data_IF_651451217705
#
_entry.id   IF_651451217705
#
_cell.length_a   1.000
_cell.length_b   1.000
_cell.length_c   1.000
_cell.angle_alpha   90.00
_cell.angle_beta   90.00
_cell.angle_gamma   90.00
#
_symmetry.space_group_name_H-M   'P 1'
#
loop_
_entity.id
_entity.type
_entity.pdbx_description
1 polymer ?
#
# COMPACT_ATOMS: atom_id res chain seq x y z
N UNK A 1 -12.97 -17.46 2.92
CA UNK A 1 -11.75 -17.13 2.50
C UNK A 1 -10.22 -17.51 3.26
N UNK A 2 -9.87 -18.31 2.25
CA UNK A 2 -8.81 -19.09 3.24
C UNK A 2 -7.16 -18.32 2.94
N UNK A 3 -6.85 -17.55 3.98
CA UNK A 3 -5.62 -16.83 3.83
C UNK A 3 -4.78 -18.17 4.01
N UNK A 4 -3.84 -17.47 2.97
CA UNK A 4 -2.91 -18.12 3.17
C UNK A 4 -1.32 -18.11 3.60
N UNK A 5 -1.48 -18.86 4.41
CA UNK A 5 -0.40 -19.53 5.69
C UNK A 5 0.60 -17.92 6.12
N UNK A 6 1.16 -17.02 5.51
CA UNK A 6 2.25 -16.18 5.44
C UNK A 6 1.80 -14.89 5.64
N UNK A 7 0.81 -14.68 5.91
CA UNK A 7 0.04 -12.83 5.97
C UNK A 7 -0.17 -12.99 7.45
N UNK A 8 0.24 -11.88 8.65
CA UNK A 8 -0.56 -11.38 9.61
C UNK A 8 -1.02 -10.38 9.12
N UNK A 9 -2.39 -10.41 9.86
CA UNK A 9 -3.45 -9.22 9.14
C UNK A 9 -3.69 -8.53 10.70
N UNK A 10 -3.90 -7.32 11.00
CA UNK A 10 -4.16 -6.59 12.25
C UNK A 10 -4.53 -5.12 11.68
N UNK A 11 -5.54 -4.48 12.21
CA UNK A 11 -6.44 -3.22 12.47
C UNK A 11 -7.81 -3.62 13.42
N UNK A 12 -8.56 -2.08 12.83
CA UNK A 12 -8.31 -1.13 12.45
C UNK A 12 -6.83 -0.11 12.78
N UNK A 13 -6.11 0.13 12.39
CA UNK A 13 -4.61 0.58 13.30
C UNK A 13 -4.75 2.19 12.68
N UNK A 14 -4.37 3.66 12.84
CA UNK A 14 -3.99 4.41 12.37
C UNK A 14 -2.58 4.58 11.64
N UNK A 15 -2.77 5.40 11.05
CA UNK A 15 -1.36 5.45 10.14
C UNK A 15 -0.06 5.31 10.62
N UNK A 16 0.07 6.46 11.89
CA UNK A 16 1.30 6.30 12.45
C UNK A 16 1.36 5.17 13.33
N UNK A 17 0.65 4.75 13.74
CA UNK A 17 0.70 3.56 14.42
C UNK A 17 1.48 2.07 13.89
N UNK A 18 0.46 1.91 12.58
CA UNK A 18 0.81 0.79 11.71
C UNK A 18 1.67 0.98 11.49
N UNK A 19 2.92 2.06 10.97
CA UNK A 19 4.26 2.78 10.18
C UNK A 19 5.24 2.95 11.20
N UNK A 20 5.10 3.62 12.30
CA UNK A 20 6.30 3.44 13.14
C UNK A 20 5.97 3.22 14.74
N UNK A 21 6.94 1.96 15.34
CA UNK A 21 7.05 2.08 16.33
C UNK A 21 6.62 2.87 17.73
N UNK A 22 7.49 4.25 17.37
CA UNK A 22 7.12 5.48 18.69
C UNK A 22 5.95 5.36 18.44
N UNK A 23 4.85 5.24 18.13
CA UNK A 23 3.72 6.13 17.52
C UNK A 23 2.63 4.42 18.43
N UNK A 24 3.24 3.56 18.13
CA UNK A 24 2.89 2.29 18.78
C UNK A 24 2.50 1.79 20.54
N UNK A 25 4.47 1.99 20.14
CA UNK A 25 4.72 2.68 22.22
C UNK A 25 3.79 3.59 22.88
N UNK A 26 3.67 4.66 22.06
CA UNK A 26 3.15 5.73 23.07
C UNK A 26 1.70 5.81 23.29
N UNK A 27 0.65 5.13 22.35
CA UNK A 27 -0.47 4.77 22.10
C UNK A 27 -0.68 3.19 22.50
N UNK A 28 0.31 2.49 23.58
CA UNK A 28 0.33 1.36 24.13
C UNK A 28 -0.34 0.20 23.68
N UNK A 29 -0.01 -0.06 22.33
CA UNK A 29 -0.76 -1.24 21.87
C UNK A 29 0.03 -2.20 21.76
N UNK A 30 -0.75 -3.36 22.16
CA UNK A 30 -0.30 -4.53 22.64
C UNK A 30 -1.22 -5.59 22.21
N UNK A 31 -0.30 -6.90 22.04
CA UNK A 31 -0.64 -7.84 20.68
C UNK A 31 -0.55 -7.73 19.97
N UNK A 32 -0.06 -6.72 19.03
CA UNK A 32 0.15 -6.84 17.94
C UNK A 32 1.20 -7.21 17.11
N UNK A 33 1.38 -8.08 16.27
CA UNK A 33 2.90 -8.34 15.42
C UNK A 33 3.14 -7.02 14.36
N UNK A 34 2.30 -6.62 14.11
CA UNK A 34 1.79 -5.61 13.16
C UNK A 34 2.29 -3.71 13.31
N UNK A 35 1.95 -3.41 14.41
CA UNK A 35 2.03 -2.17 14.77
C UNK A 35 3.34 -1.63 14.90
N UNK A 36 3.63 -0.75 14.12
CA UNK A 36 5.02 -0.35 14.14
C UNK A 36 5.92 -1.04 13.02
N UNK A 37 5.71 -2.12 12.08
CA UNK A 37 6.16 -2.95 11.04
C UNK A 37 5.18 -3.37 10.07
N UNK A 38 4.51 -2.15 9.85
CA UNK A 38 3.62 -2.66 8.55
C UNK A 38 4.23 -2.61 7.35
N UNK A 39 4.00 -4.17 6.52
CA UNK A 39 4.78 -4.15 5.25
C UNK A 39 3.27 -3.41 3.92
N UNK A 40 2.47 -3.89 4.21
CA UNK A 40 1.39 -3.58 3.37
C UNK A 40 0.50 -2.73 4.46
N UNK A 41 -0.67 -1.54 3.47
CA UNK A 41 -1.65 -0.76 4.12
C UNK A 41 -2.69 -1.12 3.02
N UNK A 42 -3.99 -1.52 3.73
CA UNK A 42 -5.45 -1.42 3.40
C UNK A 42 -6.14 -0.68 3.82
N UNK A 43 -6.50 0.19 2.82
CA UNK A 43 -7.14 1.46 3.22
C UNK A 43 -8.95 0.95 2.76
N UNK A 44 -10.26 1.88 3.81
CA UNK A 44 -11.06 1.16 4.47
C UNK A 44 -11.72 1.38 2.92
N UNK A 45 -11.33 2.16 2.30
CA UNK A 45 -12.13 2.83 0.50
C UNK A 45 -11.48 3.60 -0.29
N UNK A 46 -11.66 4.29 -1.27
CA UNK A 46 -10.54 4.71 -2.40
C UNK A 46 -10.79 5.58 -2.47
N UNK A 47 -11.25 6.86 -1.53
CA UNK A 47 -10.88 8.08 -0.96
C UNK A 47 -9.77 8.41 -0.27
N UNK A 48 -10.09 7.38 1.07
CA UNK A 48 -8.79 7.86 1.84
C UNK A 48 -7.48 7.16 1.37
N UNK A 49 -7.46 6.38 0.83
CA UNK A 49 -6.23 5.45 -0.25
C UNK A 49 -5.85 6.65 -1.48
N UNK A 50 -6.48 7.34 -2.41
CA UNK A 50 -6.71 7.99 -3.21
C UNK A 50 -6.07 9.27 -2.70
N UNK A 51 -6.29 9.82 -1.69
CA UNK A 51 -5.62 11.23 -0.53
C UNK A 51 -4.26 10.67 -0.47
N UNK A 52 -3.88 9.70 0.00
CA UNK A 52 -2.71 8.91 1.00
C UNK A 52 -1.69 9.45 -0.44
N UNK A 53 -2.23 8.41 -1.45
CA UNK A 53 -1.45 8.24 -2.97
C UNK A 53 -0.65 9.96 -2.85
N UNK A 54 -2.02 10.54 -3.51
CA UNK A 54 -1.70 11.92 -3.69
C UNK A 54 -0.78 12.46 -3.25
N UNK A 55 -0.92 12.31 -1.49
CA UNK A 55 0.00 12.83 -0.61
C UNK A 55 1.58 12.64 -0.91
N UNK A 56 1.13 11.40 -0.62
CA UNK A 56 2.66 10.40 -0.64
C UNK A 56 3.66 11.22 -2.17
N UNK A 57 3.00 11.18 -3.61
CA UNK A 57 3.62 11.44 -4.47
C UNK A 57 3.62 13.34 -4.50
N UNK A 58 2.79 13.45 -4.52
CA UNK A 58 2.82 15.11 -4.59
C UNK A 58 3.48 16.06 -3.71
N UNK A 59 3.29 15.83 -2.75
CA UNK A 59 4.08 16.16 -1.19
C UNK A 59 5.24 15.39 -0.73
N UNK A 60 4.97 14.36 -0.54
CA UNK A 60 6.51 13.36 -0.33
C UNK A 60 7.51 13.20 -0.87
N UNK A 61 7.26 13.56 -2.19
CA UNK A 61 8.22 12.99 -3.57
C UNK A 61 8.30 11.69 -3.56
N UNK A 62 7.21 11.22 -3.74
CA UNK A 62 7.42 9.32 -3.62
C UNK A 62 6.89 9.12 -4.97
N UNK A 63 8.40 7.82 -5.43
CA UNK A 63 7.70 7.42 -7.25
C UNK A 63 6.45 6.10 -6.40
N UNK A 64 6.04 6.05 -7.63
CA UNK A 64 5.26 5.09 -7.26
C UNK A 64 4.53 4.00 -8.95
N UNK A 65 4.67 2.53 -8.62
CA UNK A 65 4.17 1.56 -9.66
C UNK A 65 2.92 0.99 -9.31
N UNK A 66 2.05 1.60 -9.68
CA UNK A 66 0.43 0.63 -9.68
C UNK A 66 0.90 -0.38 -10.58
N UNK A 67 -0.40 -1.26 -10.38
CA UNK A 67 -1.12 -2.48 -10.76
C UNK A 67 -2.44 -3.15 -10.68
N UNK A 68 -3.50 -3.17 -11.19
CA UNK A 68 -5.10 -3.69 -11.04
C UNK A 68 -5.01 -4.87 -10.51
N UNK A 69 -5.76 -5.41 -9.26
CA UNK A 69 -5.45 -6.55 -7.75
C UNK A 69 -6.49 -7.34 -8.54
N UNK A 70 -6.50 -8.83 -8.81
CA UNK A 70 -7.76 -9.48 -8.84
C UNK A 70 -7.74 -9.93 -10.41
N UNK A 71 -7.45 -9.31 -11.02
CA UNK A 71 -7.28 -9.69 -12.38
C UNK A 71 -6.93 -11.39 -12.80
N UNK A 72 -6.87 -12.40 -14.33
CA UNK A 72 -6.53 -13.25 -14.33
C UNK A 72 -5.41 -13.08 -14.83
N UNK A 73 -4.94 -11.89 -15.30
CA UNK A 73 -3.74 -11.34 -15.74
C UNK A 73 -3.15 -10.13 -15.53
N UNK A 74 -2.11 -9.61 -15.39
CA UNK A 74 -1.95 -8.24 -14.50
C UNK A 74 -2.34 -7.16 -15.72
N UNK A 75 -3.04 -6.17 -14.72
CA UNK A 75 -3.41 -4.89 -15.64
C UNK A 75 -2.81 -3.73 -15.06
N UNK A 76 -2.72 -3.16 -16.15
CA UNK A 76 -1.93 -1.34 -15.72
C UNK A 76 -3.08 -0.01 -15.91
N UNK A 77 -3.40 0.23 -14.94
CA UNK A 77 -4.25 1.51 -15.39
C UNK A 77 -3.62 2.30 -14.57
N UNK A 78 -2.54 3.51 -15.42
CA UNK A 78 -2.62 4.51 -15.12
C UNK A 78 -3.41 6.33 -14.65
N UNK A 79 -3.19 7.15 -14.31
CA UNK A 79 -3.97 7.83 -14.10
C UNK A 79 -2.97 9.09 -15.55
N UNK A 80 -4.05 9.73 -15.75
CA UNK A 80 -3.56 10.86 -16.85
C UNK A 80 -2.66 11.94 -16.55
N UNK A 81 -2.53 11.75 -14.96
CA UNK A 81 -1.57 12.64 -14.35
C UNK A 81 -0.44 12.55 -13.80
N UNK A 82 -0.16 11.10 -14.00
CA UNK A 82 0.60 10.25 -13.59
C UNK A 82 2.11 10.39 -14.65
N UNK A 83 2.93 10.57 -13.78
CA UNK A 83 4.39 11.16 -14.70
C UNK A 83 4.75 9.65 -15.95
N UNK A 84 5.22 10.06 -17.04
CA UNK A 84 6.15 8.69 -17.86
C UNK A 84 7.14 7.72 -16.66
N UNK A 85 7.49 7.86 -15.83
CA UNK A 85 8.35 6.98 -15.01
C UNK A 85 7.50 6.38 -14.21
N UNK A 86 6.06 6.72 -13.44
CA UNK A 86 4.87 6.05 -13.06
C UNK A 86 4.72 5.10 -14.07
N UNK A 87 4.36 5.41 -15.19
CA UNK A 87 4.07 4.43 -15.83
C UNK A 87 4.41 3.40 -16.88
N UNK A 88 6.28 3.90 -16.54
CA UNK A 88 7.01 2.86 -16.94
C UNK A 88 7.40 1.75 -15.54
N UNK A 89 7.39 2.36 -14.20
CA UNK A 89 7.47 1.74 -13.47
C UNK A 89 6.04 0.49 -13.18
N UNK A 90 5.22 1.05 -13.49
CA UNK A 90 3.87 0.26 -13.35
C UNK A 90 3.95 -0.94 -14.44
N UNK A 91 3.98 -0.94 -15.56
CA UNK A 91 4.30 -2.05 -16.61
C UNK A 91 5.05 -2.71 -16.43
N UNK A 92 6.36 -2.31 -15.54
CA UNK A 92 7.90 -3.11 -14.73
C UNK A 92 7.33 -3.44 -14.03
N UNK A 93 6.36 -3.76 -13.47
CA UNK A 93 5.75 -4.32 -12.26
C UNK A 93 4.72 -5.28 -12.60
N UNK A 94 4.05 -5.14 -13.77
CA UNK A 94 3.19 -5.74 -14.07
C UNK A 94 3.99 -7.28 -14.58
N UNK A 95 5.15 -6.44 -15.51
CA UNK A 95 5.57 -7.70 -16.25
C UNK A 95 6.40 -8.59 -14.97
N UNK A 96 6.82 -8.30 -13.85
CA UNK A 96 7.44 -8.88 -13.12
C UNK A 96 6.08 -10.06 -12.32
N UNK A 97 4.81 -9.37 -12.54
CA UNK A 97 3.78 -10.19 -11.39
C UNK A 97 3.00 -11.26 -12.75
N UNK A 98 3.73 -11.05 -13.51
CA UNK A 98 3.28 -11.83 -15.06
C UNK A 98 4.26 -13.26 -14.70
N UNK A 99 3.01 -14.51 -14.66
CA UNK A 99 3.18 -15.69 -14.34
C UNK A 99 3.26 -16.40 -16.10
#
# INVERSE_FOLDING_TARGET
>A
MLFRSNVVIDGPLSLDVALYKEAAEIKKVKGSSVAGDADCLLFPNIESGNVFFKASTHMGGGEIAAMVMGTKVPCVLTSRGDSSLTKLYSIALACLAAK
#
